data_IF_311986014482
#
_entry.id   IF_311986014482
#
_cell.length_a   1.000
_cell.length_b   1.000
_cell.length_c   1.000
_cell.angle_alpha   90.00
_cell.angle_beta   90.00
_cell.angle_gamma   90.00
#
_symmetry.space_group_name_H-M   'P 1'
#
loop_
_entity.id
_entity.type
_entity.pdbx_description
1 polymer ?
#
# COMPACT_ATOMS: atom_id res chain seq x y z
N UNK A 1 -18.99 -5.64 1.30
CA UNK A 1 -18.51 -3.67 1.02
C UNK A 1 -17.29 -3.81 1.48
N UNK A 2 -16.75 -3.04 1.23
CA UNK A 2 -15.56 -1.94 1.75
C UNK A 2 -15.23 -2.41 3.41
N UNK A 3 -16.24 -1.88 3.61
CA UNK A 3 -16.57 -1.77 5.09
C UNK A 3 -16.68 -2.94 5.78
N UNK A 4 -16.99 -3.65 5.33
CA UNK A 4 -17.43 -5.38 6.11
C UNK A 4 -15.72 -5.76 5.80
N UNK A 5 -15.14 -6.10 4.93
CA UNK A 5 -13.66 -6.33 5.11
C UNK A 5 -13.01 -4.92 5.71
N UNK A 6 -13.26 -4.50 6.48
CA UNK A 6 -12.29 -3.21 7.01
C UNK A 6 -12.65 -4.12 8.76
N UNK A 7 -14.01 -4.62 9.20
CA UNK A 7 -14.36 -4.71 10.17
C UNK A 7 -13.80 -6.24 10.61
N UNK A 8 -14.23 -6.88 9.20
CA UNK A 8 -13.42 -8.84 9.60
C UNK A 8 -11.80 -8.35 9.82
N UNK A 9 -11.28 -7.31 8.98
CA UNK A 9 -9.72 -7.49 9.57
C UNK A 9 -9.38 -6.69 10.80
N UNK A 10 -10.16 -5.77 11.00
CA UNK A 10 -10.36 -5.52 12.87
C UNK A 10 -10.75 -6.89 13.75
N UNK A 11 -11.44 -7.39 13.15
CA UNK A 11 -12.08 -8.39 14.46
C UNK A 11 -10.98 -9.59 14.52
N UNK A 12 -10.51 -10.03 13.01
CA UNK A 12 -9.54 -10.97 13.12
C UNK A 12 -7.76 -10.54 13.66
N UNK A 13 -8.00 -8.96 13.47
CA UNK A 13 -6.46 -8.68 14.32
C UNK A 13 -6.50 -8.85 15.67
N UNK A 14 -7.92 -8.42 16.05
CA UNK A 14 -8.16 -8.75 17.93
C UNK A 14 -7.84 -10.31 18.22
N UNK A 15 -8.00 -11.23 17.42
CA UNK A 15 -8.16 -12.39 17.73
C UNK A 15 -6.56 -12.94 17.56
N UNK A 16 -5.66 -11.84 16.98
CA UNK A 16 -4.01 -12.71 17.06
C UNK A 16 -3.33 -12.13 17.79
N UNK A 17 -2.47 -13.12 19.20
CA UNK A 17 -1.93 -13.02 20.10
C UNK A 17 -0.84 -12.45 19.71
N UNK A 18 -0.10 -11.64 20.19
CA UNK A 18 1.50 -11.08 19.88
C UNK A 18 2.22 -12.23 20.85
N UNK A 19 3.32 -11.98 20.03
CA UNK A 19 4.62 -12.87 20.73
C UNK A 19 5.01 -12.65 21.63
N UNK A 20 4.56 -11.22 22.27
CA UNK A 20 5.66 -10.92 23.48
C UNK A 20 4.06 -11.59 24.94
N UNK A 21 2.54 -11.78 24.17
CA UNK A 21 1.55 -12.20 25.16
C UNK A 21 1.84 -13.65 25.37
N UNK A 22 2.61 -14.48 24.70
CA UNK A 22 2.87 -15.51 24.70
C UNK A 22 5.04 -15.85 26.38
N UNK A 23 5.14 -14.57 25.33
CA UNK A 23 6.75 -14.38 26.39
C UNK A 23 5.95 -14.14 28.03
N UNK A 24 5.11 -12.84 28.29
CA UNK A 24 4.25 -13.27 29.03
C UNK A 24 3.75 -14.24 29.97
N UNK A 25 2.96 -14.70 29.31
CA UNK A 25 2.14 -16.31 29.48
C UNK A 25 3.46 -16.87 30.32
N UNK A 26 4.51 -17.26 29.83
CA UNK A 26 5.54 -18.27 29.83
C UNK A 26 6.25 -17.55 31.38
N UNK A 27 6.69 -16.18 31.35
CA UNK A 27 7.20 -15.93 32.40
C UNK A 27 6.24 -15.82 33.43
N UNK A 28 4.94 -15.52 33.59
CA UNK A 28 4.29 -15.73 34.63
C UNK A 28 4.47 -16.89 35.00
N UNK A 29 4.13 -18.47 33.90
CA UNK A 29 4.19 -19.67 34.19
C UNK A 29 5.57 -20.04 35.45
N UNK A 30 6.49 -19.36 35.03
CA UNK A 30 7.91 -19.78 36.25
C UNK A 30 7.83 -18.78 37.22
N UNK A 31 7.43 -17.39 37.16
CA UNK A 31 7.74 -16.37 38.17
C UNK A 31 6.75 -16.68 39.30
N UNK A 32 5.25 -16.92 38.57
CA UNK A 32 4.27 -17.21 40.03
C UNK A 32 4.66 -18.42 41.12
N UNK A 33 4.96 -19.75 40.50
CA UNK A 33 5.58 -20.82 41.69
C UNK A 33 6.64 -20.21 42.27
N UNK A 34 7.60 -19.58 41.82
CA UNK A 34 8.71 -19.21 42.38
C UNK A 34 8.05 -18.60 43.69
N UNK A 35 7.81 -17.18 43.27
CA UNK A 35 6.92 -16.02 44.40
C UNK A 35 6.35 -16.80 45.86
N UNK A 36 5.80 -17.27 44.75
CA UNK A 36 4.37 -18.53 46.12
C UNK A 36 4.92 -19.38 46.77
N UNK A 37 6.42 -19.93 46.20
CA UNK A 37 6.94 -21.15 47.11
C UNK A 37 8.11 -20.13 47.99
N UNK A 38 8.56 -18.92 47.85
CA UNK A 38 9.20 -18.02 48.54
C UNK A 38 8.20 -17.47 49.73
N UNK A 39 7.52 -17.09 49.46
CA UNK A 39 6.10 -16.69 50.36
C UNK A 39 5.35 -17.62 51.67
N UNK A 40 5.60 -19.27 50.87
CA UNK A 40 5.53 -20.39 51.82
C UNK A 40 6.87 -20.20 53.10
N UNK A 41 7.88 -20.06 52.35
CA UNK A 41 9.22 -20.39 53.14
C UNK A 41 8.98 -19.12 53.84
N UNK A 42 8.85 -18.19 53.55
CA UNK A 42 8.87 -16.68 54.37
C UNK A 42 7.62 -16.75 55.23
N UNK A 43 6.59 -17.71 55.29
CA UNK A 43 5.67 -17.81 56.31
C UNK A 43 5.57 -18.76 57.54
N UNK A 44 6.46 -20.26 56.53
CA UNK A 44 6.61 -21.16 57.69
C UNK A 44 8.27 -21.04 58.22
N UNK A 45 9.26 -20.66 57.54
CA UNK A 45 10.68 -20.93 58.39
C UNK A 45 10.81 -19.59 59.63
N UNK A 46 10.72 -18.41 59.73
CA UNK A 46 10.65 -17.87 60.56
C UNK A 46 9.26 -17.69 61.59
N UNK A 47 8.37 -18.28 61.34
CA UNK A 47 7.36 -18.68 62.39
C UNK A 47 7.68 -19.82 63.37
N UNK A 48 8.38 -20.52 62.91
CA UNK A 48 9.05 -22.01 63.29
C UNK A 48 9.82 -21.60 64.40
N UNK A 49 10.48 -20.80 64.15
CA UNK A 49 12.09 -20.16 64.84
C UNK A 49 11.52 -19.42 66.00
N UNK A 50 10.58 -18.21 65.61
CA UNK A 50 10.23 -16.81 66.60
C UNK A 50 9.09 -17.52 67.23
N UNK A 51 7.83 -18.74 66.75
CA UNK A 51 6.92 -18.70 67.42
C UNK A 51 5.63 -17.42 67.58
N UNK A 52 5.98 -16.42 66.29
CA UNK A 52 5.29 -15.67 66.19
C UNK A 52 4.03 -15.43 64.68
N UNK A 53 3.43 -16.46 64.30
CA UNK A 53 2.84 -17.26 63.38
C UNK A 53 1.86 -15.95 62.39
N UNK A 54 1.70 -15.14 63.56
CA UNK A 54 0.64 -14.07 62.76
C UNK A 54 1.32 -12.96 62.07
N UNK A 55 2.77 -12.23 62.73
CA UNK A 55 3.29 -11.44 61.97
C UNK A 55 3.86 -11.73 60.60
N UNK A 56 4.22 -13.45 60.90
CA UNK A 56 5.42 -13.70 59.87
C UNK A 56 4.46 -13.99 58.63
N UNK A 57 2.89 -14.71 58.85
CA UNK A 57 1.85 -14.75 57.49
C UNK A 57 1.51 -13.43 56.99
N UNK A 58 1.43 -12.66 58.03
CA UNK A 58 1.05 -11.41 57.37
C UNK A 58 2.38 -10.67 56.21
N UNK A 59 3.36 -11.03 56.84
CA UNK A 59 4.64 -10.36 56.29
C UNK A 59 4.31 -11.60 54.77
N UNK A 60 4.02 -12.34 54.67
CA UNK A 60 4.32 -13.59 53.76
C UNK A 60 3.30 -12.75 52.84
N UNK A 61 1.97 -12.62 53.02
CA UNK A 61 1.00 -12.09 52.59
C UNK A 61 1.30 -10.74 51.53
N UNK A 62 2.01 -9.52 52.73
CA UNK A 62 2.78 -8.55 52.11
C UNK A 62 3.62 -8.86 50.69
N UNK A 63 4.32 -9.58 50.75
CA UNK A 63 5.24 -10.12 50.08
C UNK A 63 5.07 -10.60 48.49
N UNK A 64 3.73 -11.70 48.39
CA UNK A 64 2.98 -11.67 47.42
C UNK A 64 2.26 -11.08 47.03
N UNK A 65 1.71 -9.79 47.48
CA UNK A 65 1.00 -8.51 46.98
C UNK A 65 2.10 -7.85 46.31
N UNK A 66 3.15 -7.60 46.62
CA UNK A 66 4.23 -6.34 46.35
C UNK A 66 5.01 -7.11 45.24
N UNK A 67 5.13 -8.41 44.94
CA UNK A 67 5.26 -9.63 44.08
C UNK A 67 4.88 -9.43 42.73
N UNK A 68 3.85 -8.74 42.56
CA UNK A 68 2.55 -8.85 41.36
C UNK A 68 3.59 -8.07 40.27
N UNK A 69 3.72 -8.71 39.02
CA UNK A 69 4.17 -7.82 37.47
C UNK A 69 2.99 -7.34 37.31
N UNK A 70 2.69 -6.66 37.79
CA UNK A 70 1.14 -6.25 37.41
C UNK A 70 1.58 -4.81 36.60
N UNK A 71 2.60 -4.05 36.84
CA UNK A 71 3.03 -2.86 35.61
C UNK A 71 3.50 -3.46 34.49
N UNK A 72 4.09 -5.19 34.53
CA UNK A 72 4.90 -5.34 33.39
C UNK A 72 3.40 -5.60 32.21
N UNK A 73 1.94 -6.48 33.21
CA UNK A 73 1.31 -7.23 32.34
C UNK A 73 0.18 -6.54 32.05
N UNK A 74 0.35 -4.87 32.50
CA UNK A 74 -0.64 -3.77 31.72
C UNK A 74 0.01 -2.88 30.77
N UNK A 75 1.46 -2.39 31.01
CA UNK A 75 2.38 -1.82 30.28
C UNK A 75 2.83 -1.69 28.82
N UNK A 76 2.46 -3.06 28.89
CA UNK A 76 2.62 -4.51 27.37
C UNK A 76 1.71 -3.85 26.72
N UNK A 77 0.23 -4.31 26.57
CA UNK A 77 -1.15 -4.06 26.05
C UNK A 77 -1.58 -2.97 25.53
N UNK A 78 -0.79 -1.84 26.57
CA UNK A 78 -1.40 -0.45 26.60
C UNK A 78 -0.62 0.22 25.22
N UNK A 79 1.09 -0.20 25.51
CA UNK A 79 1.93 0.20 24.64
C UNK A 79 1.36 -0.16 23.12
N UNK A 80 0.77 -1.46 23.10
CA UNK A 80 0.27 -1.58 21.93
C UNK A 80 -0.50 -1.20 21.07
N UNK A 81 -1.65 -0.94 21.77
CA UNK A 81 -2.99 -0.40 21.37
C UNK A 81 -2.20 1.03 21.43
N UNK A 82 -1.35 2.11 22.35
CA UNK A 82 -0.80 3.23 21.95
C UNK A 82 -0.21 3.21 20.56
N UNK A 83 0.89 2.42 20.38
CA UNK A 83 1.14 2.40 18.87
C UNK A 83 0.32 2.23 18.01
N UNK A 84 -0.73 1.25 17.84
CA UNK A 84 -1.27 0.78 16.64
C UNK A 84 -2.48 1.99 16.68
N UNK A 85 -2.87 2.89 17.67
CA UNK A 85 -3.87 3.78 17.55
C UNK A 85 -2.63 5.08 17.14
N UNK A 86 -1.48 5.53 17.36
CA UNK A 86 -0.33 6.46 16.81
C UNK A 86 -0.51 6.04 15.41
N UNK A 87 -0.52 4.82 14.68
CA UNK A 87 -0.27 4.54 13.64
C UNK A 87 -1.55 5.03 12.76
N UNK A 88 -2.75 4.47 13.44
CA UNK A 88 -3.99 4.95 12.59
C UNK A 88 -4.09 6.04 12.37
N UNK A 89 -3.50 7.32 12.94
CA UNK A 89 -3.85 8.84 13.26
C UNK A 89 -2.94 8.89 12.13
N UNK A 90 -1.77 8.28 10.94
CA UNK A 90 -0.87 8.52 9.78
C UNK A 90 -1.25 7.74 9.24
N UNK A 91 -2.45 7.00 9.39
CA UNK A 91 -3.02 6.54 7.90
C UNK A 91 -2.32 4.93 8.15
N UNK A 92 -1.95 4.20 8.40
CA UNK A 92 -1.26 3.12 9.16
C UNK A 92 -2.18 2.36 9.32
N UNK A 93 -2.95 1.36 9.16
CA UNK A 93 -4.01 0.67 9.67
C UNK A 93 -2.81 -0.76 10.02
N UNK A 94 -2.64 -0.47 11.09
CA UNK A 94 -1.62 -2.15 11.26
C UNK A 94 -3.25 -3.65 12.01
N UNK A 95 -3.13 -4.62 10.96
CA UNK A 95 -3.87 -6.10 11.51
C UNK A 95 -3.31 -6.98 12.71
N UNK A 96 -3.60 -5.81 14.15
CA UNK A 96 -2.91 -6.49 15.50
C UNK A 96 -1.47 -6.14 15.92
N UNK A 97 -1.47 -6.42 17.43
CA UNK A 97 0.12 -6.29 17.68
C UNK A 97 1.50 -6.94 17.45
N UNK A 98 0.89 -8.36 16.54
CA UNK A 98 1.64 -9.17 15.62
C UNK A 98 2.43 -8.36 14.72
N UNK A 99 1.78 -7.66 13.82
CA UNK A 99 2.05 -7.23 12.83
C UNK A 99 2.88 -5.45 13.28
N UNK A 100 2.89 -4.92 14.06
CA UNK A 100 3.24 -3.87 14.27
C UNK A 100 4.76 -4.34 15.38
N UNK A 101 4.91 -6.08 15.81
CA UNK A 101 5.95 -6.37 16.19
C UNK A 101 6.99 -6.98 14.84
N UNK A 102 6.48 -6.90 14.00
CA UNK A 102 7.13 -7.79 12.86
C UNK A 102 7.75 -6.39 12.03
N UNK A 103 7.35 -5.29 11.96
CA UNK A 103 8.06 -4.01 11.67
C UNK A 103 8.98 -3.77 12.24
N UNK A 104 9.44 -4.19 13.65
CA UNK A 104 11.45 -3.60 14.48
C UNK A 104 11.88 -5.00 13.53
N UNK A 105 11.56 -5.82 12.65
CA UNK A 105 12.23 -7.02 12.53
C UNK A 105 12.41 -7.07 10.68
N UNK A 106 12.17 -6.08 10.11
CA UNK A 106 11.91 -5.77 8.50
C UNK A 106 13.61 -5.68 8.11
N UNK A 107 13.96 -6.71 7.19
CA UNK A 107 14.70 -6.39 6.39
C UNK A 107 15.13 -5.93 5.18
N UNK A 108 13.78 -6.23 4.50
CA UNK A 108 14.15 -6.25 3.07
C UNK A 108 12.31 -5.72 2.62
N UNK A 109 12.33 -4.31 2.08
CA UNK A 109 10.76 -3.76 1.52
C UNK A 109 10.72 -4.52 0.08
N UNK A 110 9.54 -4.91 -0.18
CA UNK A 110 9.47 -5.25 -1.99
C UNK A 110 8.10 -4.77 -1.80
N UNK A 111 8.30 -3.43 -3.01
CA UNK A 111 7.01 -2.34 -2.98
C UNK A 111 6.62 -2.68 -4.43
N UNK A 112 4.99 -2.75 -4.61
CA UNK A 112 4.56 -2.56 -6.13
C UNK A 112 4.70 -1.17 -6.68
N UNK A 113 4.85 -1.38 -7.93
CA UNK A 113 4.91 0.14 -8.75
C UNK A 113 3.78 0.97 -8.47
N UNK A 114 2.33 0.22 -9.04
CA UNK A 114 1.18 0.55 -9.43
C UNK A 114 0.32 0.95 -8.05
N UNK A 115 0.49 2.21 -7.98
CA UNK A 115 -0.99 2.42 -6.91
C UNK A 115 0.08 2.75 -5.27
N UNK A 116 1.03 1.85 -5.45
CA UNK A 116 2.21 2.33 -4.33
C UNK A 116 3.08 3.13 -3.96
N UNK A 117 4.02 3.10 -5.15
CA UNK A 117 5.16 4.15 -5.66
C UNK A 117 4.37 5.16 -6.69
N UNK A 118 3.42 4.98 -7.30
CA UNK A 118 3.12 5.77 -7.72
C UNK A 118 1.26 6.12 -7.72
N UNK A 119 0.93 6.82 -8.51
CA UNK A 119 -0.82 7.47 -8.12
C UNK A 119 -1.67 6.68 -8.53
N UNK A 120 -1.62 5.83 -9.62
CA UNK A 120 -2.34 5.04 -10.27
C UNK A 120 -3.01 5.54 -12.08
N UNK A 121 -2.56 7.07 -11.41
CA UNK A 121 -3.56 8.02 -12.57
C UNK A 121 -2.34 8.21 -13.84
N UNK A 122 -3.18 7.60 -14.97
CA UNK A 122 -2.25 8.05 -15.99
C UNK A 122 -2.08 9.24 -16.56
N UNK A 123 -1.30 10.00 -17.19
CA UNK A 123 -0.89 11.11 -17.45
C UNK A 123 -0.48 11.26 -18.84
N UNK A 124 -0.50 12.24 -20.06
CA UNK A 124 0.59 12.23 -21.26
C UNK A 124 1.47 12.91 -20.30
N UNK A 125 3.12 12.35 -20.55
CA UNK A 125 4.01 12.75 -20.15
C UNK A 125 4.93 13.58 -21.36
N UNK A 126 4.46 12.97 -22.32
CA UNK A 126 5.61 13.39 -23.61
C UNK A 126 4.50 13.44 -24.72
N UNK A 127 4.44 14.57 -26.07
CA UNK A 127 4.26 13.96 -27.25
C UNK A 127 5.16 14.84 -27.82
N UNK A 128 5.13 13.75 -29.17
CA UNK A 128 6.08 13.64 -29.97
C UNK A 128 5.53 13.80 -31.58
N UNK A 129 5.76 14.73 -32.04
CA UNK A 129 5.42 15.16 -33.42
C UNK A 129 4.14 16.03 -33.29
N UNK A 130 4.06 16.81 -32.30
CA UNK A 130 3.00 18.13 -32.28
C UNK A 130 1.71 17.63 -31.14
N UNK A 131 1.35 18.73 -31.36
CA UNK A 131 0.14 18.99 -30.14
C UNK A 131 -0.79 18.71 -31.06
N UNK A 132 -1.22 18.44 -32.20
CA UNK A 132 -1.99 18.08 -32.65
C UNK A 132 -2.85 16.56 -32.93
N UNK A 133 -0.86 15.77 -32.49
CA UNK A 133 -0.96 14.43 -32.35
C UNK A 133 -2.35 14.04 -30.94
N UNK A 134 -2.57 14.85 -30.31
CA UNK A 134 -2.67 14.85 -28.85
C UNK A 134 -4.72 14.74 -28.99
N UNK A 135 -4.56 15.92 -29.93
CA UNK A 135 -6.33 16.46 -30.58
C UNK A 135 -7.00 15.02 -30.84
N UNK A 136 -6.29 14.94 -32.45
CA UNK A 136 -6.06 13.65 -33.32
C UNK A 136 -6.49 12.45 -32.10
N UNK A 137 -6.02 11.67 -31.58
CA UNK A 137 -5.87 10.84 -30.52
C UNK A 137 -7.41 11.59 -29.80
N UNK A 138 -7.55 12.46 -29.00
CA UNK A 138 -8.78 12.37 -28.55
C UNK A 138 -9.98 12.38 -29.15
N UNK A 139 -9.69 13.15 -30.00
CA UNK A 139 -10.59 12.66 -30.68
C UNK A 139 -11.32 11.17 -31.13
N UNK A 140 -10.55 10.19 -31.58
CA UNK A 140 -10.66 8.90 -31.49
C UNK A 140 -11.10 7.80 -30.00
N UNK A 141 -10.49 8.60 -28.98
CA UNK A 141 -10.80 8.05 -28.01
C UNK A 141 -11.75 8.56 -26.99
N UNK A 142 -12.41 9.44 -27.35
CA UNK A 142 -12.99 10.23 -26.38
C UNK A 142 -13.92 9.40 -26.06
N UNK A 143 -14.66 8.06 -26.31
CA UNK A 143 -15.79 7.10 -26.62
C UNK A 143 -15.02 5.69 -25.77
N UNK A 144 -14.00 5.68 -25.67
CA UNK A 144 -13.36 4.73 -24.79
C UNK A 144 -13.19 4.30 -22.95
N UNK A 145 -13.42 3.62 -23.01
CA UNK A 145 -13.43 3.69 -21.36
C UNK A 145 -12.43 3.22 -20.29
N UNK A 146 -11.03 3.03 -21.23
CA UNK A 146 -10.01 2.52 -20.87
C UNK A 146 -9.09 3.68 -20.33
N UNK A 147 -8.59 3.64 -18.87
CA UNK A 147 -7.72 4.30 -18.06
C UNK A 147 -6.53 5.63 -19.03
N UNK A 148 -6.15 4.89 -20.17
CA UNK A 148 -5.57 5.12 -21.23
C UNK A 148 -5.91 6.51 -21.85
N UNK A 149 -7.12 5.98 -22.41
CA UNK A 149 -8.30 6.73 -23.40
C UNK A 149 -8.61 8.00 -22.63
N UNK A 150 -9.20 8.29 -20.92
CA UNK A 150 -9.51 8.99 -20.48
C UNK A 150 -8.21 9.83 -19.55
N UNK A 151 -6.81 9.37 -19.77
CA UNK A 151 -6.04 10.15 -19.84
C UNK A 151 -5.87 11.18 -20.99
N UNK A 152 -6.09 10.88 -22.28
CA UNK A 152 -5.94 11.26 -23.39
C UNK A 152 -6.91 12.37 -23.73
N UNK A 153 -8.15 12.07 -23.20
CA UNK A 153 -8.99 12.74 -23.35
C UNK A 153 -8.82 14.22 -22.57
N UNK A 154 -8.66 13.93 -20.86
CA UNK A 154 -8.47 14.94 -20.21
C UNK A 154 -7.33 16.06 -20.34
N UNK A 155 -5.83 15.64 -20.60
CA UNK A 155 -5.02 16.53 -21.20
C UNK A 155 -5.57 17.18 -22.50
N UNK A 156 -5.99 16.56 -23.44
CA UNK A 156 -6.87 17.64 -24.79
C UNK A 156 -7.69 18.62 -23.60
N UNK A 157 -8.63 18.21 -22.97
CA UNK A 157 -9.87 18.73 -22.48
C UNK A 157 -8.84 20.35 -21.10
N UNK A 158 -7.67 19.52 -20.78
CA UNK A 158 -6.83 20.89 -19.72
C UNK A 158 -6.50 21.77 -20.69
N UNK A 159 -6.13 21.80 -22.26
CA UNK A 159 -5.20 22.82 -23.22
C UNK A 159 -6.89 23.33 -23.86
N UNK A 160 -7.81 23.04 -23.71
CA UNK A 160 -8.96 23.95 -24.21
C UNK A 160 -9.00 23.44 -25.50
N UNK A 161 -8.62 22.04 -25.78
CA UNK A 161 -8.77 21.86 -26.82
C UNK A 161 -10.60 21.00 -27.15
N UNK A 162 -11.16 21.11 -28.87
CA UNK A 162 -12.54 21.25 -28.91
C UNK A 162 -12.58 19.77 -29.95
N UNK A 163 -13.09 18.87 -29.19
CA UNK A 163 -13.07 17.49 -29.30
C UNK A 163 -14.34 17.37 -30.76
N UNK A 164 -13.66 16.65 -31.46
CA UNK A 164 -14.88 16.39 -33.25
C UNK A 164 -14.66 15.28 -33.02
N UNK A 165 -16.08 14.61 -33.46
CA UNK A 165 -16.62 13.51 -33.17
C UNK A 165 -16.28 12.50 -35.03
N UNK A 166 -15.72 11.68 -34.88
CA UNK A 166 -15.14 10.89 -35.68
C UNK A 166 -16.36 10.26 -36.55
N UNK A 167 -16.43 9.95 -37.85
CA UNK A 167 -16.94 9.53 -38.80
C UNK A 167 -17.50 8.31 -38.70
N UNK A 168 -16.32 6.90 -38.63
CA UNK A 168 -16.35 5.75 -38.66
C UNK A 168 -15.33 6.03 -37.10
N UNK A 169 -15.76 4.60 -36.39
CA UNK A 169 -14.46 4.40 -35.22
C UNK A 169 -14.81 2.52 -34.66
N UNK A 170 -13.75 1.93 -34.96
CA UNK A 170 -13.26 0.89 -34.64
C UNK A 170 -12.44 0.74 -33.23
N UNK A 171 -12.95 -0.01 -32.79
CA UNK A 171 -12.42 -0.81 -31.18
C UNK A 171 -11.19 -1.96 -31.55
N UNK A 172 -10.10 -2.03 -32.07
CA UNK A 172 -9.32 -2.90 -31.86
C UNK A 172 -8.61 -3.83 -30.99
N UNK A 173 -9.58 -4.49 -29.73
CA UNK A 173 -9.26 -4.92 -29.12
C UNK A 173 -7.37 -5.84 -28.86
N UNK A 174 -7.12 -4.77 -27.36
CA UNK A 174 -5.56 -4.86 -27.21
C UNK A 174 -4.54 -4.20 -28.05
N UNK A 175 -4.64 -3.39 -28.77
CA UNK A 175 -4.24 -3.00 -29.96
C UNK A 175 -4.47 -1.19 -30.44
N UNK A 176 -5.90 -1.15 -30.02
CA UNK A 176 -5.62 0.38 -30.07
C UNK A 176 -7.07 0.62 -30.99
N UNK A 177 -7.17 1.85 -31.72
CA UNK A 177 -8.22 2.47 -32.36
C UNK A 177 -7.93 2.70 -33.84
N UNK A 178 -8.91 2.50 -34.38
CA UNK A 178 -8.88 2.95 -36.14
C UNK A 178 -10.18 4.02 -36.25
N UNK A 179 -9.90 5.06 -36.59
CA UNK A 179 -11.28 5.72 -37.16
C UNK A 179 -10.91 6.49 -38.35
N UNK A 180 -12.03 7.35 -38.36
CA UNK A 180 -12.42 8.03 -39.88
C UNK A 180 -12.43 9.69 -39.51
N UNK A 181 -11.75 10.90 -40.02
CA UNK A 181 -11.83 11.88 -39.38
C UNK A 181 -11.49 12.74 -40.64
N UNK A 182 -12.71 13.33 -40.92
CA UNK A 182 -12.21 14.49 -41.93
C UNK A 182 -11.76 13.60 -43.16
N UNK A 183 -12.29 12.45 -43.63
CA UNK A 183 -12.59 12.18 -44.64
C UNK A 183 -10.85 11.31 -44.60
N UNK A 184 -10.21 10.93 -43.53
CA UNK A 184 -8.68 10.67 -42.84
C UNK A 184 -8.85 9.67 -42.27
N UNK A 185 -8.02 8.29 -43.05
CA UNK A 185 -8.10 7.15 -42.05
C UNK A 185 -6.69 7.49 -40.70
N UNK A 186 -7.33 7.33 -39.16
CA UNK A 186 -6.69 8.14 -38.57
C UNK A 186 -5.78 6.34 -37.37
N UNK A 187 -5.16 5.76 -37.50
CA UNK A 187 -4.52 5.12 -36.24
C UNK A 187 -4.10 5.56 -35.18
N UNK A 188 -5.13 5.23 -34.14
CA UNK A 188 -4.05 5.54 -32.78
C UNK A 188 -3.93 4.30 -31.84
N UNK A 189 -2.43 3.73 -31.39
CA UNK A 189 -2.68 2.31 -30.49
C UNK A 189 -1.03 2.01 -30.85
N UNK A 190 -1.12 0.78 -29.97
CA UNK A 190 0.26 -0.01 -29.98
C UNK A 190 1.32 0.19 -31.27
N UNK A 191 1.92 -0.78 -30.79
CA UNK A 191 3.51 -0.99 -32.01
C UNK A 191 2.73 -2.59 -32.99
N UNK A 192 2.19 -3.09 -32.43
CA UNK A 192 1.11 -3.95 -33.36
C UNK A 192 0.45 -3.67 -34.32
N UNK A 193 -0.27 -2.76 -33.88
CA UNK A 193 -1.71 -2.42 -34.88
C UNK A 193 -1.08 -1.47 -35.78
N UNK A 194 0.27 -0.56 -35.71
CA UNK A 194 0.91 0.12 -37.03
C UNK A 194 1.89 -0.89 -37.77
N UNK A 195 2.38 -1.93 -37.03
CA UNK A 195 3.09 -3.28 -37.97
C UNK A 195 1.86 -4.30 -38.43
N UNK A 196 0.97 -4.28 -38.54
CA UNK A 196 -0.09 -5.10 -38.72
C UNK A 196 -0.61 -4.26 -40.29
N UNK A 197 -1.02 -3.12 -40.24
CA UNK A 197 -1.37 -1.94 -41.15
C UNK A 197 -0.17 -1.75 -42.19
N UNK A 198 1.13 -1.82 -41.97
CA UNK A 198 2.06 -1.56 -42.73
C UNK A 198 2.73 -0.52 -42.36
N UNK A 199 2.60 0.34 -41.48
CA UNK A 199 3.03 1.70 -40.93
C UNK A 199 4.42 1.45 -40.41
N UNK A 200 5.50 2.04 -40.89
CA UNK A 200 6.70 2.04 -40.85
C UNK A 200 6.94 3.37 -39.33
N UNK A 201 7.46 2.72 -38.45
CA UNK A 201 7.89 3.54 -37.26
C UNK A 201 9.40 3.92 -36.58
N UNK A 202 9.68 4.42 -35.78
CA UNK A 202 10.93 4.59 -35.38
C UNK A 202 11.23 3.92 -34.01
N UNK A 203 11.63 2.88 -33.58
CA UNK A 203 11.82 2.23 -32.09
C UNK A 203 12.30 3.08 -31.51
N UNK A 204 11.58 3.35 -30.39
CA UNK A 204 11.79 4.22 -29.04
C UNK A 204 12.24 3.50 -27.95
N UNK A 205 13.29 3.57 -26.83
CA UNK A 205 13.21 2.92 -25.55
C UNK A 205 13.05 3.72 -24.41
N UNK A 206 12.01 4.79 -24.26
CA UNK A 206 11.14 5.03 -23.34
C UNK A 206 10.63 4.68 -22.62
N UNK A 207 10.36 4.66 -21.74
CA UNK A 207 9.54 3.87 -20.90
C UNK A 207 8.18 4.83 -20.48
N UNK A 208 7.72 4.43 -20.46
CA UNK A 208 5.79 4.32 -20.52
C UNK A 208 5.03 3.13 -21.60
N UNK A 209 3.78 3.32 -21.36
CA UNK A 209 2.68 3.04 -22.79
C UNK A 209 2.79 4.34 -24.03
N UNK A 210 3.13 3.63 -25.30
CA UNK A 210 2.96 4.43 -25.86
C UNK A 210 1.86 4.08 -26.98
N UNK A 211 1.27 5.24 -27.55
CA UNK A 211 -0.11 5.42 -28.19
C UNK A 211 0.73 5.99 -29.92
N UNK A 212 0.69 5.25 -30.50
CA UNK A 212 1.94 5.53 -31.91
C UNK A 212 0.23 5.79 -32.46
N UNK A 213 0.27 7.27 -33.49
CA UNK A 213 -0.35 7.91 -34.11
C UNK A 213 -0.45 7.65 -35.92
N UNK A 214 -0.73 7.13 -36.47
CA UNK A 214 -0.74 7.50 -38.18
C UNK A 214 -1.87 8.08 -38.79
N UNK A 215 -1.71 8.89 -39.74
CA UNK A 215 -2.75 8.89 -40.88
C UNK A 215 -2.40 8.70 -41.81
N UNK A 216 -3.55 8.82 -42.54
CA UNK A 216 -3.20 7.70 -44.07
C UNK A 216 -2.40 7.02 -44.24
N UNK A 217 -2.00 5.98 -43.33
CA UNK A 217 -0.79 5.12 -43.51
C UNK A 217 0.56 5.60 -43.13
N UNK A 218 0.79 7.11 -42.81
CA UNK A 218 1.61 7.80 -42.65
C UNK A 218 2.28 7.72 -41.16
N UNK A 219 3.00 7.68 -40.81
CA UNK A 219 3.38 7.96 -39.29
C UNK A 219 3.60 9.23 -38.77
N UNK A 220 3.10 9.55 -37.97
CA UNK A 220 3.02 10.64 -37.69
C UNK A 220 3.47 11.42 -36.45
N UNK A 221 3.74 10.31 -35.19
CA UNK A 221 4.31 10.63 -33.95
C UNK A 221 3.50 9.46 -32.91
N UNK A 222 4.34 10.02 -31.49
CA UNK A 222 3.71 9.29 -30.17
C UNK A 222 2.71 10.07 -29.21
N UNK A 223 1.80 9.82 -28.47
CA UNK A 223 1.63 9.72 -27.03
C UNK A 223 2.46 9.41 -26.17
N UNK A 224 3.26 9.51 -25.29
CA UNK A 224 4.13 8.49 -23.96
C UNK A 224 2.81 8.97 -22.95
N UNK A 225 2.45 7.91 -22.55
CA UNK A 225 1.72 7.63 -21.55
C UNK A 225 2.55 7.16 -20.36
N UNK A 226 2.52 7.54 -18.97
CA UNK A 226 3.02 6.99 -17.40
C UNK A 226 2.34 7.68 -16.45
N UNK A 227 2.45 6.49 -15.58
CA UNK A 227 2.00 6.62 -14.09
C UNK A 227 2.25 7.97 -13.61
N UNK A 228 1.90 8.89 -12.66
CA UNK A 228 2.59 9.75 -11.69
C UNK A 228 3.39 9.26 -10.48
N UNK A 229 4.51 9.25 -10.44
CA UNK A 229 5.12 9.54 -9.14
C UNK A 229 4.47 9.68 -7.88
N UNK A 230 4.28 9.43 -6.88
CA UNK A 230 3.46 9.88 -5.47
C UNK A 230 4.64 10.95 -5.13
N UNK A 231 4.17 12.65 -4.48
CA UNK A 231 4.87 12.96 -4.16
C UNK A 231 5.36 12.55 -2.77
N UNK A 232 6.72 12.37 -2.71
CA UNK A 232 7.43 12.40 -1.56
C UNK A 232 8.08 10.50 -1.84
N UNK A 233 7.27 9.94 -2.82
CA UNK A 233 8.12 8.14 -2.71
C UNK A 233 9.39 8.43 -3.16
N UNK A 234 10.21 9.49 -3.98
CA UNK A 234 11.46 9.13 -3.80
C UNK A 234 12.19 9.20 -2.35
N UNK A 235 11.77 10.40 -1.63
CA UNK A 235 12.32 10.49 -0.42
C UNK A 235 12.16 9.26 0.73
N UNK A 236 10.60 8.41 0.59
CA UNK A 236 10.26 7.53 1.07
C UNK A 236 11.19 6.33 0.64
N UNK A 237 11.77 6.47 -0.88
CA UNK A 237 12.52 4.90 -0.80
C UNK A 237 14.09 5.31 -0.20
N UNK A 238 14.33 6.44 -0.41
CA UNK A 238 16.17 6.71 0.23
C UNK A 238 16.01 6.81 1.38
N UNK A 239 15.03 7.53 2.61
CA UNK A 239 15.36 6.83 3.62
C UNK A 239 14.79 5.64 4.47
N UNK A 240 14.36 4.53 3.16
CA UNK A 240 13.97 3.12 3.55
C UNK A 240 15.71 2.31 3.08
N UNK A 241 16.42 2.97 2.45
CA UNK A 241 17.70 2.60 2.06
C UNK A 241 18.12 2.74 2.43
N UNK A 242 18.56 3.83 2.83
CA UNK A 242 19.60 4.44 4.52
C UNK A 242 19.55 4.26 5.86
N UNK A 243 18.45 3.08 6.20
CA UNK A 243 17.75 2.66 7.57
C UNK A 243 18.32 1.13 7.79
#
# INVERSE_FOLDING_TARGET
SMVTRILDSVENAAASKPRIDRFITRFARVYTPIVVGAAVLTAIIPSLITGDWGKWVYTALTFLVMSCPCALVLSVPLAFFAGIGAGSKRGILFKGGQSMEAMSKIKAVIMDKTGTITKGDFTVQKIVGGDELLELCADCEQQSTHPIAESIVAAAKARNMELRRPEELEELAGRGIRAKLDGKEILCGNERLLTEKGVSFPKSREYGTKVLVAVDGAYQGYLLIADTIKTGAENAVRALRDS
#
